data_IF_909639544655
#
_entry.id   IF_909639544655
#
_cell.length_a   1.000
_cell.length_b   1.000
_cell.length_c   1.000
_cell.angle_alpha   90.00
_cell.angle_beta   90.00
_cell.angle_gamma   90.00
#
_symmetry.space_group_name_H-M   'P 1'
#
loop_
_entity.id
_entity.type
_entity.pdbx_description
1 polymer ?
#
# COMPACT_ATOMS: atom_id res chain seq x y z
N UNK A 1 10.51 -2.55 -20.15
CA UNK A 1 10.09 -2.01 -18.61
C UNK A 1 10.72 -3.25 -18.15
N UNK A 2 11.06 -2.84 -16.62
CA UNK A 2 11.62 -3.86 -15.78
C UNK A 2 10.63 -3.94 -15.06
N UNK A 3 10.24 -5.76 -15.07
CA UNK A 3 8.87 -6.05 -14.08
C UNK A 3 9.57 -7.01 -13.05
N UNK A 4 9.50 -7.05 -11.81
CA UNK A 4 9.53 -7.56 -10.85
C UNK A 4 8.45 -8.04 -10.04
N UNK A 5 8.52 -8.95 -9.31
CA UNK A 5 7.36 -9.62 -8.91
C UNK A 5 6.35 -9.85 -8.89
N UNK A 6 5.65 -9.48 -10.37
CA UNK A 6 4.88 -8.78 -10.82
C UNK A 6 4.09 -7.65 -11.11
N UNK A 7 5.35 -6.79 -10.36
CA UNK A 7 4.69 -5.01 -10.57
C UNK A 7 5.92 -4.13 -11.83
N UNK A 8 5.55 -3.80 -12.90
CA UNK A 8 6.46 -3.03 -13.61
C UNK A 8 6.49 -1.73 -12.82
N UNK A 9 8.48 -1.39 -12.69
CA UNK A 9 8.67 -0.64 -11.91
C UNK A 9 8.76 0.95 -13.20
N UNK A 10 8.35 2.12 -12.80
CA UNK A 10 8.81 3.08 -13.06
C UNK A 10 10.31 3.71 -13.82
N UNK A 11 10.62 3.42 -15.09
CA UNK A 11 11.72 3.74 -15.75
C UNK A 11 12.57 4.54 -15.29
N UNK A 12 12.24 6.00 -15.02
CA UNK A 12 12.49 6.90 -15.09
C UNK A 12 13.36 7.15 -13.36
N UNK A 13 12.73 6.24 -12.70
CA UNK A 13 12.93 6.55 -11.04
C UNK A 13 14.56 5.80 -10.92
N UNK A 14 15.13 6.38 -9.98
CA UNK A 14 16.45 5.63 -9.44
C UNK A 14 16.07 4.26 -8.97
N UNK A 15 16.87 2.93 -8.71
CA UNK A 15 16.75 1.49 -8.65
C UNK A 15 15.88 2.11 -7.31
N UNK A 16 16.53 2.35 -6.48
CA UNK A 16 16.20 2.52 -5.02
C UNK A 16 15.10 3.11 -4.88
N UNK A 17 14.04 4.07 -5.70
CA UNK A 17 13.05 4.64 -5.24
C UNK A 17 11.93 3.14 -6.08
N UNK A 18 12.36 2.29 -7.11
CA UNK A 18 11.57 2.01 -8.22
C UNK A 18 11.26 0.18 -6.97
N UNK A 19 11.93 0.22 -6.35
CA UNK A 19 11.77 -0.75 -5.94
C UNK A 19 10.62 -0.67 -4.77
N UNK A 20 10.68 0.63 -4.10
CA UNK A 20 9.22 0.66 -3.54
C UNK A 20 8.14 0.63 -3.71
N UNK A 21 8.07 0.89 -4.88
CA UNK A 21 6.50 0.26 -6.01
C UNK A 21 5.98 -0.81 -5.22
N UNK A 22 6.86 -1.63 -4.80
CA UNK A 22 6.50 -3.39 -5.26
C UNK A 22 5.98 -2.76 -3.19
N UNK A 23 5.08 -3.42 -3.33
CA UNK A 23 3.98 -4.11 -1.92
C UNK A 23 4.82 -4.97 -1.26
N UNK A 24 5.21 -4.39 0.47
CA UNK A 24 6.34 -4.83 1.18
C UNK A 24 7.79 -4.69 1.52
N UNK A 25 8.23 -3.68 0.21
CA UNK A 25 9.24 -2.85 0.05
C UNK A 25 9.37 -1.52 0.57
N UNK A 26 10.17 -1.31 1.80
CA UNK A 26 10.23 0.41 2.15
C UNK A 26 11.50 0.51 1.67
N UNK A 27 12.33 1.87 1.38
CA UNK A 27 13.38 2.23 1.37
C UNK A 27 14.20 1.24 2.19
N UNK A 28 14.19 1.23 3.23
CA UNK A 28 15.38 0.63 4.20
C UNK A 28 15.40 -0.69 3.64
N UNK A 29 14.65 -1.17 2.98
CA UNK A 29 14.81 -2.85 2.45
C UNK A 29 15.24 -2.93 1.48
N UNK A 30 14.71 -1.98 0.41
CA UNK A 30 15.37 -1.24 -1.02
C UNK A 30 16.85 -1.40 -0.91
N UNK A 31 17.56 -0.79 -0.37
CA UNK A 31 19.09 -0.55 0.56
C UNK A 31 19.34 -1.86 0.87
N UNK A 32 18.85 -3.11 1.24
CA UNK A 32 19.68 -3.84 1.52
C UNK A 32 19.54 -4.84 0.98
N UNK A 33 18.55 -5.04 -0.20
CA UNK A 33 18.82 -5.74 -1.37
C UNK A 33 20.01 -4.92 -2.44
N UNK A 34 20.02 -3.93 -2.40
CA UNK A 34 20.95 -3.79 -3.38
C UNK A 34 22.37 -3.75 -2.85
N UNK A 35 22.29 -3.46 -1.78
CA UNK A 35 23.97 -3.62 -0.64
C UNK A 35 24.24 -5.12 -1.18
N UNK A 36 23.24 -6.12 -0.86
CA UNK A 36 23.65 -7.66 -1.21
C UNK A 36 23.24 -8.19 -2.28
N UNK A 37 22.78 -7.47 -3.51
CA UNK A 37 23.21 -7.88 -4.75
C UNK A 37 24.30 -7.21 -5.27
N UNK A 38 24.80 -5.72 -4.79
CA UNK A 38 25.89 -4.95 -4.95
C UNK A 38 25.76 -4.11 -6.11
N UNK A 39 24.47 -3.76 -6.17
CA UNK A 39 23.68 -2.46 -7.23
C UNK A 39 23.59 -1.09 -7.05
N UNK A 40 24.77 -0.25 -7.87
CA UNK A 40 24.55 0.89 -7.49
C UNK A 40 23.07 1.29 -7.03
N UNK A 41 22.62 2.15 -5.72
CA UNK A 41 21.32 2.64 -6.16
C UNK A 41 20.83 3.66 -6.64
N UNK A 42 21.91 4.65 -7.17
CA UNK A 42 21.59 6.07 -7.75
C UNK A 42 21.81 5.06 -9.68
N UNK A 43 21.49 4.17 -10.15
CA UNK A 43 21.30 3.66 -11.71
C UNK A 43 19.98 3.71 -11.19
N UNK A 44 19.37 4.33 -12.84
CA UNK A 44 17.88 4.15 -13.16
C UNK A 44 17.46 2.97 -13.41
N UNK A 45 15.72 2.62 -13.16
CA UNK A 45 15.57 1.39 -13.41
C UNK A 45 15.64 1.07 -14.98
N UNK A 46 15.56 1.89 -16.18
CA UNK A 46 15.76 1.35 -17.01
C UNK A 46 17.26 1.51 -17.71
N UNK A 47 18.37 1.23 -17.44
CA UNK A 47 19.46 1.20 -17.28
C UNK A 47 20.23 0.04 -16.47
N UNK A 48 19.21 -0.55 -15.62
CA UNK A 48 19.56 -2.25 -15.28
C UNK A 48 19.40 -3.12 -16.25
N UNK A 49 20.67 -3.84 -16.04
CA UNK A 49 20.89 -5.55 -16.77
C UNK A 49 19.78 -6.48 -16.37
N UNK A 50 19.55 -7.07 -16.97
CA UNK A 50 18.96 -8.59 -17.24
C UNK A 50 19.64 -9.31 -16.15
N UNK A 51 20.85 -9.35 -15.69
CA UNK A 51 21.58 -9.86 -14.89
C UNK A 51 21.25 -9.68 -13.47
N UNK A 52 21.01 -8.10 -13.37
CA UNK A 52 20.51 -7.47 -12.13
C UNK A 52 19.70 -7.29 -11.80
N UNK A 53 18.92 -7.91 -12.34
CA UNK A 53 17.05 -7.71 -12.23
C UNK A 53 16.78 -8.99 -11.58
N UNK A 54 17.48 -10.11 -12.53
CA UNK A 54 17.95 -12.05 -11.95
C UNK A 54 18.45 -11.99 -10.76
N UNK A 55 19.22 -11.28 -10.26
CA UNK A 55 19.84 -11.37 -8.97
C UNK A 55 18.91 -10.68 -7.63
N UNK A 56 18.32 -9.12 -8.19
CA UNK A 56 17.01 -9.07 -7.17
C UNK A 56 16.21 -9.88 -6.90
N UNK A 57 15.39 -10.32 -8.16
CA UNK A 57 14.86 -11.64 -8.26
C UNK A 57 14.69 -12.33 -7.31
N UNK A 58 15.85 -13.21 -7.36
CA UNK A 58 16.34 -14.39 -6.61
C UNK A 58 16.76 -14.03 -5.18
N UNK A 59 17.36 -12.86 -4.64
CA UNK A 59 17.17 -12.20 -3.24
C UNK A 59 15.90 -12.29 -2.61
N UNK A 60 15.33 -11.75 -3.31
CA UNK A 60 13.48 -11.20 -2.87
C UNK A 60 12.75 -13.05 -2.63
N UNK A 61 12.71 -13.46 -3.41
CA UNK A 61 12.12 -14.65 -3.97
C UNK A 61 12.64 -15.23 -2.76
N UNK A 62 13.79 -15.27 -1.93
CA UNK A 62 14.58 -16.35 -0.83
C UNK A 62 14.24 -15.46 0.67
N UNK A 63 14.59 -14.27 0.77
CA UNK A 63 14.35 -13.33 2.05
C UNK A 63 13.39 -12.72 2.06
N UNK A 64 12.28 -11.89 1.04
CA UNK A 64 11.02 -11.59 1.33
C UNK A 64 9.95 -12.02 1.22
N UNK A 65 8.55 -12.05 1.95
CA UNK A 65 7.35 -12.16 1.76
C UNK A 65 7.06 -10.96 1.07
N UNK A 66 6.45 -10.56 -0.74
CA UNK A 66 5.97 -8.99 -1.17
C UNK A 66 4.63 -9.95 -2.08
N UNK A 67 4.46 -9.04 -1.91
CA UNK A 67 2.79 -8.42 -2.80
C UNK A 67 1.56 -9.33 -2.60
N UNK A 68 1.87 -10.21 -3.35
CA UNK A 68 0.28 -11.15 -3.28
C UNK A 68 0.52 -12.09 -2.09
N UNK A 69 1.64 -12.61 -1.50
CA UNK A 69 1.89 -13.29 -0.41
C UNK A 69 1.78 -12.81 0.53
N UNK A 70 2.00 -11.57 0.73
CA UNK A 70 2.71 -10.71 1.85
C UNK A 70 0.47 -9.85 2.16
N UNK A 71 -0.19 -9.71 0.88
CA UNK A 71 -1.54 -9.41 1.16
C UNK A 71 -2.00 -10.69 2.15
N UNK A 72 -2.19 -11.91 1.26
CA UNK A 72 -2.74 -12.56 1.73
C UNK A 72 -2.24 -13.23 3.28
N UNK A 73 -0.98 -13.38 3.98
CA UNK A 73 -0.67 -12.87 5.19
C UNK A 73 -1.39 -11.72 6.12
N UNK A 74 -1.71 -10.94 5.54
CA UNK A 74 -2.05 -9.90 6.33
C UNK A 74 -3.89 -9.91 6.12
N UNK A 75 -3.86 -10.01 5.49
CA UNK A 75 -5.91 -10.58 5.43
C UNK A 75 -5.92 -11.29 6.16
N UNK A 76 -5.58 -12.53 6.11
CA UNK A 76 -5.47 -14.01 6.73
C UNK A 76 -5.18 -13.25 8.87
N UNK A 77 -3.99 -12.77 8.91
CA UNK A 77 -4.00 -12.24 10.09
C UNK A 77 -5.16 -11.09 10.93
N UNK A 78 -6.13 -10.39 9.98
CA UNK A 78 -7.14 -9.69 10.25
C UNK A 78 -8.32 -10.57 10.36
N UNK A 79 -8.53 -11.99 9.52
CA UNK A 79 -9.59 -12.56 9.65
C UNK A 79 -9.58 -13.07 10.80
N UNK A 80 -8.08 -13.98 11.22
CA UNK A 80 -7.98 -14.54 12.29
C UNK A 80 -8.18 -14.02 13.68
N UNK A 81 -8.10 -12.68 14.19
CA UNK A 81 -8.38 -11.27 15.23
C UNK A 81 -10.03 -11.27 14.98
N UNK A 82 -10.56 -11.20 13.67
CA UNK A 82 -12.41 -11.36 13.45
C UNK A 82 -12.90 -12.85 14.19
N UNK A 83 -12.66 -13.78 13.53
CA UNK A 83 -12.98 -15.32 14.65
C UNK A 83 -12.66 -15.26 16.30
N UNK A 84 -11.44 -14.64 16.26
CA UNK A 84 -10.75 -14.61 18.29
C UNK A 84 -12.54 -14.06 18.87
N UNK A 85 -12.73 -13.01 18.41
CA UNK A 85 -13.71 -12.08 18.68
C UNK A 85 -12.90 -10.71 19.32
N UNK A 86 -12.03 -10.44 19.63
CA UNK A 86 -10.96 -9.97 20.34
C UNK A 86 -11.25 -7.79 19.61
N UNK A 87 -11.11 -7.88 20.42
CA UNK A 87 -11.66 -6.28 20.67
C UNK A 87 -10.79 -5.37 19.02
N UNK A 88 -9.85 -5.57 18.69
CA UNK A 88 -9.22 -5.37 17.54
C UNK A 88 -9.93 -5.77 16.09
N UNK A 89 -10.44 -6.98 16.40
CA UNK A 89 -11.22 -7.86 15.43
C UNK A 89 -12.38 -7.25 15.34
N UNK A 90 -13.34 -7.03 16.17
CA UNK A 90 -14.42 -6.23 15.68
C UNK A 90 -14.07 -4.41 15.44
N UNK A 91 -13.04 -4.00 15.64
CA UNK A 91 -12.87 -2.82 14.98
C UNK A 91 -12.59 -2.72 13.63
N UNK A 92 -11.57 -3.76 13.22
CA UNK A 92 -11.74 -4.36 11.69
C UNK A 92 -13.12 -4.23 11.09
N UNK A 93 -14.08 -6.00 11.62
CA UNK A 93 -15.22 -5.55 11.14
C UNK A 93 -16.25 -4.97 11.16
N UNK A 94 -16.16 -3.71 11.50
CA UNK A 94 -16.86 -2.05 11.72
C UNK A 94 -16.09 -1.34 10.94
N UNK A 95 -14.94 -1.29 10.15
CA UNK A 95 -14.08 -0.58 9.75
C UNK A 95 -13.74 0.87 10.53
N UNK A 96 -14.08 0.60 11.56
CA UNK A 96 -12.89 1.17 12.59
C UNK A 96 -11.84 1.50 13.12
N UNK A 97 -11.23 2.59 13.44
CA UNK A 97 -10.12 2.78 14.08
C UNK A 97 -9.72 1.70 15.10
N UNK A 98 -8.43 0.76 14.75
CA UNK A 98 -8.17 0.09 15.49
C UNK A 98 -7.16 0.16 16.75
N UNK A 99 -6.38 1.43 16.38
CA UNK A 99 -5.73 1.53 17.80
C UNK A 99 -5.75 2.96 18.67
N UNK A 100 -7.30 2.87 18.80
CA UNK A 100 -7.64 3.75 20.27
C UNK A 100 -7.98 4.99 19.96
N UNK A 101 -7.78 5.47 18.15
CA UNK A 101 -7.68 6.51 17.61
C UNK A 101 -9.45 7.60 17.89
N UNK A 102 -9.40 8.63 18.37
CA UNK A 102 -10.69 9.09 18.77
C UNK A 102 -11.67 8.97 17.21
N UNK A 103 -12.72 8.68 17.16
CA UNK A 103 -13.75 8.26 16.55
C UNK A 103 -14.85 9.33 16.03
N UNK A 104 -15.45 10.61 17.25
CA UNK A 104 -16.45 11.61 16.62
C UNK A 104 -15.99 12.69 16.11
N UNK A 105 -15.26 13.11 15.72
CA UNK A 105 -14.92 14.20 15.18
C UNK A 105 -13.47 14.05 13.51
N UNK A 106 -12.94 12.78 13.86
CA UNK A 106 -11.74 12.64 13.13
C UNK A 106 -12.09 11.14 12.39
N UNK A 107 -10.58 10.53 12.13
CA UNK A 107 -10.93 8.78 11.33
C UNK A 107 -11.29 9.00 10.11
N UNK A 108 -10.90 9.99 9.61
CA UNK A 108 -11.66 9.99 7.83
C UNK A 108 -11.01 8.93 7.15
N UNK A 109 -9.70 8.49 7.60
CA UNK A 109 -9.21 7.34 6.65
C UNK A 109 -10.02 5.92 6.26
N UNK A 110 -10.64 6.03 7.55
CA UNK A 110 -11.86 4.89 7.55
C UNK A 110 -12.79 5.07 7.69
N UNK A 111 -13.91 6.28 7.97
CA UNK A 111 -14.45 7.06 7.27
C UNK A 111 -15.08 7.08 6.19
N UNK A 112 -14.44 7.75 5.38
CA UNK A 112 -14.03 8.57 3.98
C UNK A 112 -14.73 9.60 3.84
N UNK A 113 -14.54 10.70 3.13
CA UNK A 113 -14.62 11.97 3.14
C UNK A 113 -15.99 12.07 4.04
N UNK A 114 -15.87 13.53 4.12
CA UNK A 114 -17.63 14.23 4.70
C UNK A 114 -18.17 14.08 3.66
N UNK A 115 -19.22 13.69 3.95
CA UNK A 115 -20.34 13.83 3.19
C UNK A 115 -20.97 15.50 3.48
N UNK A 116 -20.67 16.27 2.27
CA UNK A 116 -21.38 17.50 2.63
C UNK A 116 -22.53 17.51 2.37
N UNK A 117 -23.67 17.45 3.64
CA UNK A 117 -25.07 17.98 3.43
C UNK A 117 -25.41 18.63 2.16
N UNK A 118 -25.47 18.56 0.78
CA UNK A 118 -26.10 19.35 0.11
C UNK A 118 -27.59 20.07 0.53
N UNK A 119 -27.48 21.00 0.92
CA UNK A 119 -28.96 22.09 1.34
C UNK A 119 -29.52 21.82 0.09
N UNK A 120 -30.90 20.82 0.12
CA UNK A 120 -31.84 21.03 -0.88
C UNK A 120 -32.21 22.08 -0.97
N UNK A 121 -31.51 22.76 -2.51
CA UNK A 121 -32.07 24.05 -2.87
C UNK A 121 -34.06 24.02 -2.94
N UNK A 122 -34.14 24.96 -1.69
CA UNK A 122 -35.27 25.01 -1.48
C UNK A 122 -35.92 25.88 -3.13
N UNK A 123 -36.53 24.98 -3.84
CA UNK A 123 -37.10 25.44 -4.84
C UNK A 123 -38.18 26.65 -4.48
N UNK A 124 -38.30 28.22 -4.94
CA UNK A 124 -38.90 29.04 -4.65
C UNK A 124 -40.34 28.85 -5.33
N UNK A 125 -41.63 28.74 -4.79
CA UNK A 125 -42.85 29.18 -5.62
C UNK A 125 -42.32 30.00 -6.50
N UNK A 126 -42.50 29.70 -7.85
CA UNK A 126 -42.36 30.55 -8.96
C UNK A 126 -44.18 31.29 -8.44
N UNK A 127 -43.40 32.94 -8.92
CA UNK A 127 -44.40 33.68 -9.28
C UNK A 127 -45.60 33.47 -10.19
N UNK A 128 -46.78 32.87 -9.81
CA UNK A 128 -47.97 33.22 -10.43
C UNK A 128 -48.44 34.79 -11.22
N UNK A 129 -48.08 34.78 -12.66
CA UNK A 129 -48.61 36.33 -13.29
C UNK A 129 -50.16 35.98 -13.33
#
# INVERSE_FOLDING_TARGET
MARIAGVDLPNEKRVEIGLTYIYGIGRHTSNIILNETGINPDIRVKDLTEEQIGKIREYMDKNLTTEGELRRVVSMNIKTLQEIKCYRGMRHKNHLPVRGQNTKSNARTMKGPKKIATKAKKQMPGKKK
#
